data_IF_853887506664
#
_entry.id   IF_853887506664
#
_cell.length_a   1.000
_cell.length_b   1.000
_cell.length_c   1.000
_cell.angle_alpha   90.00
_cell.angle_beta   90.00
_cell.angle_gamma   90.00
#
_symmetry.space_group_name_H-M   'P 1'
#
loop_
_entity.id
_entity.type
_entity.pdbx_description
1 polymer ?
#
# COMPACT_ATOMS: atom_id res chain seq x y z
N UNK A 1 8.34 -1.65 -12.20
CA UNK A 1 8.38 -2.90 -11.14
C UNK A 1 7.60 -3.45 -11.52
N UNK A 2 7.40 -4.60 -12.42
CA UNK A 2 6.42 -5.85 -12.79
C UNK A 2 5.31 -6.41 -11.92
N UNK A 3 5.97 -6.54 -10.88
CA UNK A 3 5.37 -7.28 -9.62
C UNK A 3 5.28 -6.31 -8.25
N UNK A 4 5.30 -4.70 -8.17
CA UNK A 4 5.72 -4.58 -6.99
C UNK A 4 5.39 -2.90 -6.86
N UNK A 5 5.85 -1.65 -5.91
CA UNK A 5 5.49 -0.94 -5.58
C UNK A 5 6.49 -0.19 -4.56
N UNK A 6 6.44 1.20 -4.76
CA UNK A 6 7.55 2.05 -3.80
C UNK A 6 6.38 3.33 -3.42
N UNK A 7 6.92 3.29 -1.67
CA UNK A 7 6.37 4.53 -1.57
C UNK A 7 8.14 5.55 -0.96
N UNK A 8 7.10 6.71 -0.90
CA UNK A 8 8.11 7.40 -0.01
C UNK A 8 7.89 7.62 1.42
N UNK A 9 8.71 7.86 2.30
CA UNK A 9 8.89 7.66 3.78
C UNK A 9 9.21 8.73 4.45
N UNK A 10 8.97 9.77 5.00
CA UNK A 10 9.08 10.83 5.90
C UNK A 10 9.89 10.75 7.03
N UNK A 11 10.70 11.33 7.62
CA UNK A 11 11.19 11.42 8.91
C UNK A 11 10.48 11.16 9.81
N UNK A 12 9.28 11.59 10.29
CA UNK A 12 8.21 11.45 10.83
C UNK A 12 8.12 9.84 11.21
N UNK A 13 7.80 9.83 9.82
CA UNK A 13 6.86 8.29 10.09
C UNK A 13 8.22 6.94 10.17
N UNK A 14 9.16 6.98 9.21
CA UNK A 14 10.59 6.81 9.62
C UNK A 14 10.47 6.67 11.43
N UNK A 15 10.29 7.56 12.25
CA UNK A 15 10.46 7.76 13.17
C UNK A 15 9.98 7.00 14.32
N UNK A 16 8.47 6.76 13.74
CA UNK A 16 7.32 6.49 14.67
C UNK A 16 6.46 5.26 14.03
N UNK A 17 7.30 4.59 13.40
CA UNK A 17 6.79 3.36 13.23
C UNK A 17 7.91 2.44 12.83
N UNK A 18 7.09 0.86 12.77
CA UNK A 18 8.51 -0.43 12.55
C UNK A 18 9.43 -0.38 11.65
N UNK A 19 8.55 0.51 10.29
CA UNK A 19 9.50 0.46 8.64
C UNK A 19 10.76 1.15 9.28
N UNK A 20 11.03 1.74 10.11
CA UNK A 20 12.81 1.51 10.43
C UNK A 20 13.45 0.56 10.89
N UNK A 21 13.23 -0.49 10.95
CA UNK A 21 13.73 -1.92 11.43
C UNK A 21 13.17 -2.98 10.41
N UNK A 22 12.77 -2.09 9.33
CA UNK A 22 12.50 -3.57 8.52
C UNK A 22 13.91 -3.86 7.49
N UNK A 23 13.57 -4.61 6.68
CA UNK A 23 14.77 -5.27 5.93
C UNK A 23 14.52 -5.98 4.57
N UNK A 24 14.56 -6.00 3.44
CA UNK A 24 14.48 -6.44 2.19
C UNK A 24 14.14 -8.27 2.31
N UNK A 25 12.63 -8.25 2.01
CA UNK A 25 12.20 -9.80 2.60
C UNK A 25 11.48 -9.71 3.87
N UNK A 26 11.40 -8.78 4.47
CA UNK A 26 10.66 -8.85 5.89
C UNK A 26 9.05 -8.72 5.45
N UNK A 27 8.27 -9.77 6.10
CA UNK A 27 6.92 -9.11 5.91
C UNK A 27 6.14 -8.33 6.14
N UNK A 28 5.50 -7.26 5.96
CA UNK A 28 4.57 -6.05 5.99
C UNK A 28 3.02 -6.58 5.90
N UNK A 29 2.31 -6.00 6.62
CA UNK A 29 0.56 -6.00 5.96
C UNK A 29 0.28 -5.05 5.35
N UNK A 30 -0.38 -5.47 4.10
CA UNK A 30 -1.03 -4.65 3.25
C UNK A 30 -2.21 -4.67 3.55
N UNK A 31 -2.84 -3.30 3.83
CA UNK A 31 -4.11 -3.20 3.71
C UNK A 31 -4.59 -2.24 2.39
N UNK A 32 -5.72 -2.58 1.65
CA UNK A 32 -6.11 -1.33 0.20
C UNK A 32 -7.50 -0.80 1.12
N UNK A 33 -7.26 0.29 0.13
CA UNK A 33 -8.56 1.78 1.01
C UNK A 33 -9.45 1.65 0.69
N UNK A 34 -10.61 1.22 1.55
CA UNK A 34 -12.05 1.37 1.86
C UNK A 34 -12.68 1.85 0.80
N UNK A 35 -12.51 3.31 0.81
CA UNK A 35 -12.66 4.48 -0.13
C UNK A 35 -12.61 4.06 -1.39
N UNK A 36 -10.67 3.54 -1.95
CA UNK A 36 -10.89 2.85 -3.26
C UNK A 36 -12.12 2.00 -3.32
N UNK A 37 -12.47 0.91 -2.71
CA UNK A 37 -13.18 -0.28 -2.92
C UNK A 37 -14.63 0.56 -3.27
N UNK A 38 -15.02 1.35 -2.88
CA UNK A 38 -16.65 1.85 -2.69
C UNK A 38 -16.58 2.75 -4.00
N UNK A 39 -15.03 3.70 -4.71
CA UNK A 39 -15.08 4.32 -6.02
C UNK A 39 -15.32 3.18 -6.74
N UNK A 40 -14.79 2.07 -6.76
CA UNK A 40 -14.30 0.90 -7.94
C UNK A 40 -15.75 0.46 -7.90
N UNK A 41 -16.77 0.05 -6.90
CA UNK A 41 -18.14 -0.01 -7.10
C UNK A 41 -19.10 1.16 -7.93
N UNK A 42 -18.81 2.31 -7.40
CA UNK A 42 -19.54 3.25 -7.85
C UNK A 42 -19.21 3.65 -9.20
N UNK A 43 -17.93 3.40 -9.91
CA UNK A 43 -17.75 3.80 -11.07
C UNK A 43 -17.80 2.31 -12.12
N UNK A 44 -18.66 1.66 -12.05
CA UNK A 44 -19.08 0.09 -12.15
C UNK A 44 -17.59 -0.32 -12.37
N UNK A 45 -16.26 -0.23 -12.13
CA UNK A 45 -15.24 -0.55 -12.55
C UNK A 45 -15.04 -2.30 -12.55
N UNK A 46 -15.99 -3.19 -13.64
CA UNK A 46 -15.31 -4.18 -14.12
C UNK A 46 -14.06 -4.24 -14.50
N UNK A 47 -13.31 -5.14 -13.58
CA UNK A 47 -12.19 -5.29 -13.67
C UNK A 47 -11.96 -6.96 -14.65
N UNK A 48 -11.58 -6.62 -16.33
CA UNK A 48 -11.84 -7.28 -17.42
C UNK A 48 -10.90 -8.87 -17.15
N UNK A 49 -10.08 -8.78 -16.04
CA UNK A 49 -9.33 -10.09 -16.36
C UNK A 49 -10.12 -11.25 -15.22
#
# INVERSE_FOLDING_TARGET
>A
LDDGFTVAIIPHTESATTLATKRAGDPVNIEVDVTAKYIERLIGWHDPR
#
